data_IF_473178171713
#
_entry.id   IF_473178171713
#
_cell.length_a   1.000
_cell.length_b   1.000
_cell.length_c   1.000
_cell.angle_alpha   90.00
_cell.angle_beta   90.00
_cell.angle_gamma   90.00
#
_symmetry.space_group_name_H-M   'P 1'
#
loop_
_entity.id
_entity.type
_entity.pdbx_description
1 polymer ?
#
# COMPACT_ATOMS: atom_id res chain seq x y z
N UNK A 1 -25.60 41.34 15.89
CA UNK A 1 -25.13 39.53 16.03
C UNK A 1 -24.59 39.38 17.00
N UNK A 2 -23.70 39.78 18.28
CA UNK A 2 -22.96 39.24 19.34
C UNK A 2 -24.01 40.15 20.22
N UNK A 3 -24.58 40.89 20.78
CA UNK A 3 -25.89 41.53 21.31
C UNK A 3 -27.03 41.30 21.21
N UNK A 4 -27.22 40.72 19.96
CA UNK A 4 -28.22 40.07 19.80
C UNK A 4 -28.28 38.54 20.24
N UNK A 5 -27.30 37.75 20.39
CA UNK A 5 -26.77 36.82 20.60
C UNK A 5 -26.91 36.71 22.53
N UNK A 6 -27.15 37.84 22.61
CA UNK A 6 -27.12 38.02 24.44
C UNK A 6 -25.55 37.81 25.32
N UNK A 7 -24.93 38.39 24.03
CA UNK A 7 -23.12 38.13 24.57
C UNK A 7 -22.82 36.28 24.63
N UNK A 8 -23.56 35.96 23.87
CA UNK A 8 -23.22 34.08 23.98
C UNK A 8 -22.53 33.56 23.05
N UNK A 9 -20.73 33.42 22.91
CA UNK A 9 -19.85 33.10 22.14
C UNK A 9 -19.44 31.75 22.09
N UNK A 10 -18.89 31.32 21.03
CA UNK A 10 -18.01 30.01 20.95
C UNK A 10 -16.66 30.14 20.60
N UNK A 11 -15.52 30.09 21.44
CA UNK A 11 -14.04 30.66 21.29
C UNK A 11 -13.70 28.84 20.95
N UNK A 12 -13.24 28.75 19.53
CA UNK A 12 -12.76 27.58 19.07
C UNK A 12 -10.94 27.59 18.87
N UNK A 13 -10.28 27.16 19.80
CA UNK A 13 -8.92 26.91 20.13
C UNK A 13 -8.46 25.93 19.29
N UNK A 14 -7.35 26.23 18.43
CA UNK A 14 -7.00 24.72 17.58
C UNK A 14 -5.54 25.00 17.89
N UNK A 15 -4.75 23.89 18.53
CA UNK A 15 -3.73 23.29 18.83
C UNK A 15 -3.10 22.70 17.58
N UNK A 16 -1.42 22.51 18.09
CA UNK A 16 -0.32 21.40 17.03
C UNK A 16 -0.62 20.16 17.88
N UNK A 17 0.41 19.53 17.34
CA UNK A 17 0.56 17.99 17.50
C UNK A 17 1.65 18.45 19.31
N UNK A 18 2.22 19.42 19.38
CA UNK A 18 3.24 19.36 20.40
C UNK A 18 1.97 20.04 21.68
N UNK A 19 1.36 20.86 21.40
CA UNK A 19 -0.11 21.36 22.38
C UNK A 19 0.30 23.01 22.12
N UNK A 20 0.53 23.43 20.90
CA UNK A 20 0.95 24.81 20.79
C UNK A 20 -0.60 25.55 20.23
N UNK A 21 -0.94 26.45 20.43
CA UNK A 21 -1.95 27.39 19.99
C UNK A 21 -1.54 27.19 18.22
N UNK A 22 -2.23 27.21 17.16
CA UNK A 22 -1.85 27.63 16.14
C UNK A 22 -3.38 28.05 15.45
N UNK A 23 -4.37 28.41 16.13
CA UNK A 23 -5.05 29.07 15.43
C UNK A 23 -6.44 29.50 16.44
N UNK A 24 -7.11 30.43 16.52
CA UNK A 24 -8.20 31.07 17.59
C UNK A 24 -9.54 31.45 16.84
N UNK A 25 -10.60 30.72 16.30
CA UNK A 25 -11.78 30.95 15.61
C UNK A 25 -12.52 31.24 16.83
N UNK A 26 -13.43 32.54 16.87
CA UNK A 26 -14.85 32.75 17.66
C UNK A 26 -15.93 32.80 16.50
N UNK A 27 -17.06 32.27 17.36
CA UNK A 27 -18.19 32.28 16.66
C UNK A 27 -19.33 32.55 17.45
N UNK A 28 -19.84 33.48 16.62
CA UNK A 28 -21.26 33.95 17.41
C UNK A 28 -22.57 33.10 17.73
N UNK A 29 -23.13 32.80 18.38
CA UNK A 29 -24.42 31.75 18.45
C UNK A 29 -25.58 32.04 17.38
N UNK A 30 -25.67 30.96 16.55
CA UNK A 30 -26.85 31.34 15.37
C UNK A 30 -28.10 31.75 15.99
N UNK A 31 -28.55 32.27 17.09
CA UNK A 31 -29.18 32.98 17.65
C UNK A 31 -29.54 34.20 17.62
N UNK A 32 -28.69 34.87 16.47
CA UNK A 32 -28.25 36.44 15.88
C UNK A 32 -28.98 36.20 14.26
N UNK A 33 -30.19 36.80 13.92
CA UNK A 33 -30.79 37.24 12.83
C UNK A 33 -30.12 38.13 12.64
N UNK A 34 -28.97 39.19 12.99
CA UNK A 34 -28.43 40.34 12.57
C UNK A 34 -29.60 41.44 11.70
N UNK A 35 -30.65 41.00 11.96
CA UNK A 35 -31.54 42.31 11.59
C UNK A 35 -31.96 43.67 12.72
N UNK A 36 -30.76 43.85 13.64
CA UNK A 36 -30.71 44.85 14.24
C UNK A 36 -32.16 44.85 15.55
N UNK A 37 -32.18 43.47 15.84
CA UNK A 37 -33.40 43.64 16.98
C UNK A 37 -33.16 44.40 17.94
N UNK A 38 -33.90 45.01 19.02
CA UNK A 38 -33.74 45.60 20.25
C UNK A 38 -33.55 44.66 21.04
N UNK A 39 -31.94 44.47 21.82
CA UNK A 39 -32.26 43.70 22.98
C UNK A 39 -32.00 44.30 24.33
N UNK A 40 -32.82 44.16 25.17
CA UNK A 40 -32.30 44.64 26.55
C UNK A 40 -31.24 44.96 27.51
N UNK A 41 -30.42 46.00 28.12
CA UNK A 41 -29.46 46.27 28.40
C UNK A 41 -29.34 44.89 29.60
N UNK A 42 -30.77 44.73 30.36
CA UNK A 42 -30.28 43.37 31.14
C UNK A 42 -29.91 42.43 30.89
N UNK A 43 -29.69 42.17 29.58
CA UNK A 43 -29.08 40.55 28.41
C UNK A 43 -27.74 41.00 28.20
N UNK A 44 -27.17 42.01 28.47
CA UNK A 44 -26.32 42.18 28.18
C UNK A 44 -25.07 42.57 29.16
N UNK A 45 -24.94 42.22 30.29
CA UNK A 45 -24.48 42.18 31.70
C UNK A 45 -23.26 41.26 31.79
N UNK A 46 -23.12 40.11 31.25
CA UNK A 46 -22.32 38.82 31.53
C UNK A 46 -22.16 38.43 30.02
N UNK A 47 -20.57 37.99 30.01
CA UNK A 47 -20.40 37.37 28.06
C UNK A 47 -20.45 35.74 28.19
N UNK A 48 -21.21 35.20 27.99
CA UNK A 48 -21.06 33.93 28.23
C UNK A 48 -20.02 32.99 26.95
N UNK A 49 -18.62 32.49 27.32
CA UNK A 49 -17.79 31.78 25.97
C UNK A 49 -17.82 30.49 26.50
N UNK A 50 -18.40 29.85 25.53
CA UNK A 50 -18.13 28.32 25.80
C UNK A 50 -16.64 28.19 24.78
N UNK A 51 -15.56 27.82 25.53
CA UNK A 51 -14.33 27.42 25.14
C UNK A 51 -13.93 25.93 24.64
N UNK A 52 -14.08 25.59 22.75
CA UNK A 52 -13.59 24.11 22.42
C UNK A 52 -12.45 24.00 21.89
N UNK A 53 -11.65 23.07 22.84
CA UNK A 53 -10.22 22.92 22.40
C UNK A 53 -10.19 21.53 21.75
N UNK A 54 -9.51 22.18 20.21
CA UNK A 54 -9.33 21.27 18.95
C UNK A 54 -8.00 20.84 18.78
N UNK A 55 -7.35 19.42 19.41
CA UNK A 55 -6.49 19.15 18.91
C UNK A 55 -6.33 18.92 17.77
N UNK A 56 -4.69 18.53 17.25
CA UNK A 56 -4.47 17.47 15.77
C UNK A 56 -5.19 16.47 15.88
N UNK A 57 -5.96 15.97 15.23
CA UNK A 57 -6.09 14.53 14.59
C UNK A 57 -5.24 14.00 13.58
N UNK A 58 -4.86 12.62 13.96
CA UNK A 58 -3.94 11.65 13.23
C UNK A 58 -5.16 11.93 11.25
N UNK A 59 -4.60 11.97 10.46
CA UNK A 59 -5.24 11.41 8.84
C UNK A 59 -5.32 9.93 9.05
N UNK A 60 -6.47 9.64 8.03
CA UNK A 60 -6.70 8.65 7.94
C UNK A 60 -5.47 7.44 7.25
N UNK A 61 -5.31 6.33 7.70
CA UNK A 61 -4.06 5.86 7.41
C UNK A 61 -4.44 5.31 6.35
N UNK A 62 -3.38 5.61 5.29
CA UNK A 62 -3.38 4.48 3.68
C UNK A 62 -3.94 2.75 3.84
N UNK A 63 -4.98 2.41 3.25
CA UNK A 63 -5.36 0.86 2.89
C UNK A 63 -4.04 0.64 2.37
N UNK A 64 -2.98 -0.11 2.92
CA UNK A 64 -1.89 -0.54 2.17
C UNK A 64 -2.20 -2.41 2.00
N UNK A 65 -3.55 -2.60 2.22
CA UNK A 65 -3.64 -4.27 2.49
C UNK A 65 -3.95 -4.61 0.90
N UNK A 66 -4.80 -3.49 0.45
CA UNK A 66 -5.13 -4.15 -0.98
C UNK A 66 -4.15 -4.28 -1.79
N UNK A 67 -3.01 -3.50 -1.37
CA UNK A 67 -1.90 -3.56 -2.19
C UNK A 67 -0.77 -4.60 -2.24
N UNK A 68 -1.11 -4.91 -1.06
CA UNK A 68 -0.20 -6.01 -0.42
C UNK A 68 -0.67 -7.20 -1.00
N UNK A 69 -2.01 -7.52 -1.28
CA UNK A 69 -2.50 -8.88 -1.73
C UNK A 69 -2.77 -9.01 -3.45
N UNK A 70 -2.07 -7.48 -3.63
CA UNK A 70 -2.30 -7.27 -5.40
C UNK A 70 -0.88 -8.44 -5.54
N UNK A 71 -0.13 -7.72 -4.34
CA UNK A 71 1.68 -7.93 -4.95
C UNK A 71 1.90 -9.48 -4.93
N UNK A 72 0.87 -9.90 -3.37
CA UNK A 72 1.40 -11.44 -3.68
C UNK A 72 0.24 -12.12 -4.45
N UNK A 73 -0.90 -11.92 -5.15
CA UNK A 73 -0.97 -12.48 -6.14
C UNK A 73 -0.14 -12.17 -7.46
N UNK A 74 0.56 -11.51 -7.50
CA UNK A 74 0.99 -11.30 -9.04
C UNK A 74 2.54 -12.22 -8.60
N UNK A 75 3.57 -12.10 -7.18
CA UNK A 75 3.89 -13.12 -6.96
C UNK A 75 3.61 -14.49 -7.08
N UNK A 76 2.58 -15.18 -6.62
CA UNK A 76 2.07 -16.39 -6.92
C UNK A 76 2.13 -16.90 -8.06
N UNK A 77 1.62 -15.51 -8.97
CA UNK A 77 1.09 -15.91 -10.80
C UNK A 77 2.49 -16.35 -11.10
N UNK A 78 3.48 -15.72 -11.31
CA UNK A 78 4.63 -16.29 -11.53
C UNK A 78 5.73 -17.04 -10.71
N UNK A 79 5.47 -17.75 -9.48
CA UNK A 79 5.94 -18.36 -9.16
C UNK A 79 5.16 -20.07 -9.74
N UNK A 80 4.05 -19.87 -9.88
CA UNK A 80 2.85 -20.86 -10.64
C UNK A 80 3.41 -20.65 -12.23
N UNK A 81 3.91 -19.40 -12.96
CA UNK A 81 4.18 -19.33 -14.23
C UNK A 81 5.19 -20.01 -14.78
N UNK A 82 6.27 -20.21 -14.07
CA UNK A 82 7.61 -20.74 -14.40
C UNK A 82 8.08 -21.78 -14.13
N UNK A 83 6.78 -22.93 -14.66
CA UNK A 83 6.90 -24.49 -15.01
C UNK A 83 7.71 -24.63 -16.10
N UNK A 84 9.40 -24.23 -15.82
CA UNK A 84 9.68 -24.43 -17.37
C UNK A 84 9.93 -25.93 -16.62
N UNK A 85 9.82 -27.09 -17.59
CA UNK A 85 9.48 -28.68 -17.78
C UNK A 85 10.98 -28.92 -17.23
N UNK A 86 11.03 -28.81 -15.85
CA UNK A 86 11.95 -29.43 -15.15
C UNK A 86 11.94 -31.64 -15.14
N UNK A 87 11.51 -31.37 -16.36
CA UNK A 87 11.86 -33.14 -16.60
C UNK A 87 13.24 -33.32 -17.15
N UNK A 88 14.02 -34.01 -16.94
CA UNK A 88 15.18 -34.69 -17.19
C UNK A 88 15.43 -34.55 -18.67
N UNK A 89 16.92 -34.02 -19.26
CA UNK A 89 16.23 -34.47 -20.24
C UNK A 89 16.21 -35.79 -20.82
N UNK A 90 16.94 -36.82 -20.06
CA UNK A 90 16.82 -37.84 -20.21
C UNK A 90 15.29 -38.57 -20.55
N UNK A 91 14.71 -37.97 -19.40
CA UNK A 91 13.08 -38.66 -19.41
C UNK A 91 12.18 -37.91 -20.88
N UNK A 92 13.05 -36.90 -21.34
CA UNK A 92 11.84 -35.93 -22.72
C UNK A 92 13.06 -36.92 -23.92
N UNK A 93 14.03 -37.54 -23.89
CA UNK A 93 14.92 -38.03 -25.25
C UNK A 93 14.89 -39.67 -24.90
N UNK A 94 14.56 -40.13 -24.05
CA UNK A 94 15.05 -41.40 -24.05
C UNK A 94 14.49 -42.09 -25.37
N UNK A 95 13.94 -41.87 -25.89
CA UNK A 95 13.31 -42.99 -27.01
C UNK A 95 14.30 -42.50 -28.27
N UNK A 96 14.92 -41.82 -27.95
CA UNK A 96 16.13 -41.12 -29.28
C UNK A 96 17.45 -41.31 -28.47
N UNK A 97 17.78 -41.66 -27.14
CA UNK A 97 19.09 -41.51 -26.97
C UNK A 97 18.83 -43.30 -27.38
N UNK A 98 18.22 -43.95 -26.56
CA UNK A 98 18.31 -45.51 -26.94
C UNK A 98 19.01 -46.29 -28.21
N UNK A 99 18.05 -45.63 -29.32
CA UNK A 99 18.57 -46.42 -30.54
C UNK A 99 20.15 -45.89 -30.93
N UNK A 100 20.39 -44.32 -30.64
CA UNK A 100 21.72 -44.50 -31.22
C UNK A 100 23.05 -44.73 -30.10
N UNK A 101 22.46 -45.05 -28.82
CA UNK A 101 23.48 -46.01 -28.26
C UNK A 101 23.75 -47.14 -28.72
N UNK A 102 22.57 -48.11 -28.86
CA UNK A 102 22.68 -49.24 -29.83
C UNK A 102 23.25 -49.09 -30.86
N UNK A 103 23.57 -48.27 -31.96
CA UNK A 103 23.94 -47.90 -33.13
C UNK A 103 25.40 -48.39 -32.81
N UNK A 104 25.65 -47.36 -31.56
CA UNK A 104 26.96 -47.13 -31.11
C UNK A 104 27.96 -48.47 -30.73
N UNK A 105 27.29 -49.09 -29.91
CA UNK A 105 27.42 -49.92 -29.28
C UNK A 105 27.84 -51.23 -30.62
N UNK A 106 27.49 -51.56 -31.00
CA UNK A 106 26.99 -52.28 -32.27
C UNK A 106 28.25 -51.92 -33.10
N UNK A 107 27.97 -50.52 -33.76
CA UNK A 107 29.27 -49.92 -34.70
C UNK A 107 31.06 -50.58 -33.75
N UNK A 108 31.04 -50.31 -32.67
CA UNK A 108 32.13 -50.87 -31.42
C UNK A 108 32.42 -51.75 -31.23
N UNK A 109 31.38 -52.69 -31.60
CA UNK A 109 31.55 -54.19 -31.47
C UNK A 109 32.38 -54.71 -33.07
N UNK A 110 31.63 -54.51 -33.97
CA UNK A 110 31.82 -54.70 -35.25
C UNK A 110 32.79 -54.04 -35.78
N UNK A 111 33.50 -53.04 -35.09
CA UNK A 111 34.79 -52.69 -35.97
C UNK A 111 35.90 -52.34 -34.78
N UNK A 112 36.76 -53.15 -34.52
CA UNK A 112 37.60 -52.67 -33.62
C UNK A 112 38.61 -51.69 -33.47
N UNK A 113 38.58 -51.18 -34.84
CA UNK A 113 39.73 -50.34 -35.35
C UNK A 113 39.07 -48.93 -35.24
N UNK A 114 37.89 -48.50 -34.98
CA UNK A 114 37.82 -46.90 -35.10
C UNK A 114 37.62 -46.63 -33.11
N UNK A 115 37.90 -47.65 -32.52
CA UNK A 115 38.33 -46.92 -30.50
C UNK A 115 39.39 -46.46 -30.99
N UNK A 116 40.26 -46.40 -31.39
CA UNK A 116 41.53 -46.31 -31.62
C UNK A 116 42.29 -45.03 -32.11
N UNK A 117 41.47 -44.02 -32.70
CA UNK A 117 41.41 -43.00 -33.67
C UNK A 117 41.47 -41.66 -33.19
N UNK A 118 41.76 -41.69 -31.79
CA UNK A 118 41.10 -39.87 -31.10
C UNK A 118 43.59 -39.67 -31.12
N UNK A 119 44.19 -39.05 -31.49
CA UNK A 119 44.98 -38.67 -31.60
C UNK A 119 46.25 -37.92 -30.70
N UNK A 120 46.54 -38.25 -29.99
CA UNK A 120 47.65 -36.98 -29.21
C UNK A 120 48.81 -35.91 -30.22
N UNK A 121 48.54 -35.04 -30.61
CA UNK A 121 49.65 -34.38 -30.74
C UNK A 121 50.13 -33.90 -32.14
N UNK A 122 49.81 -32.30 -31.87
CA UNK A 122 50.80 -30.96 -32.59
C UNK A 122 50.33 -30.59 -33.65
#
# INVERSE_FOLDING_TARGET
>A
MLAEAKLNDLLSVSLDYSGRVIGVTLVIASTSTCEGAAVPLSNLKEFTTAVHVRPTEMGPMPDTASYIQKLEREKEAKERGEVKDNRSILAKYWMYIVPVVILLMISSMTNPEAANGGGAGR
#
